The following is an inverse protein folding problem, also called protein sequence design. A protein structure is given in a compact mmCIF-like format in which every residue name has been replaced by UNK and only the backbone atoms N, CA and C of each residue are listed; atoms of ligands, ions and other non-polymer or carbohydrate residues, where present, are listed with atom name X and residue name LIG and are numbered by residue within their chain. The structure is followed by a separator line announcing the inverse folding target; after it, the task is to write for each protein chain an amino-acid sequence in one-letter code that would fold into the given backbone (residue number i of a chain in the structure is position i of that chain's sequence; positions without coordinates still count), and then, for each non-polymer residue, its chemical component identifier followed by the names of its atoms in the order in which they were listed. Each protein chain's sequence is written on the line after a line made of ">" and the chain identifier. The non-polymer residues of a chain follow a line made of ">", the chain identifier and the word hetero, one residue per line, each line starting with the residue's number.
data_IF_480388827307
#
_entry.id   IF_480388827307
#
_cell.length_a   1.000
_cell.length_b   1.000
_cell.length_c   1.000
_cell.angle_alpha   90.00
_cell.angle_beta   90.00
_cell.angle_gamma   90.00
#
_symmetry.space_group_name_H-M   'P 1'
#
loop_
_entity.id
_entity.type
_entity.pdbx_description
1 polymer ?
#
# COMPACT_ATOMS: atom_id res chain seq x y z
N UNK A 1 -9.37 4.46 -18.58
CA UNK A 1 -10.40 3.87 -17.68
C UNK A 1 -11.05 4.66 -17.15
N UNK A 2 -12.83 4.35 -17.08
CA UNK A 2 -13.94 5.80 -16.87
C UNK A 2 -13.59 4.92 -15.21
N UNK A 3 -13.67 6.15 -14.49
CA UNK A 3 -14.17 5.90 -13.24
C UNK A 3 -15.30 5.18 -12.83
N UNK A 4 -15.78 4.28 -12.20
CA UNK A 4 -16.81 3.93 -11.42
C UNK A 4 -17.40 4.73 -11.04
N UNK A 5 -19.07 4.54 -11.12
CA UNK A 5 -19.91 4.60 -10.44
C UNK A 5 -19.58 5.13 -8.32
N UNK A 6 -19.44 5.03 -7.33
CA UNK A 6 -19.78 5.01 -6.34
C UNK A 6 -21.13 5.66 -5.45
N UNK A 7 -21.92 4.67 -5.47
CA UNK A 7 -23.41 5.09 -4.90
C UNK A 7 -23.26 5.28 -3.34
N UNK A 8 -23.82 5.97 -2.81
CA UNK A 8 -23.62 6.85 -1.87
C UNK A 8 -24.44 5.38 -0.87
N UNK A 9 -24.46 5.66 0.66
CA UNK A 9 -25.23 5.16 1.27
C UNK A 9 -26.28 5.57 1.70
N UNK A 10 -27.38 4.84 1.79
CA UNK A 10 -29.32 5.37 2.12
C UNK A 10 -29.35 5.12 3.09
N UNK A 11 -30.08 6.03 4.10
CA UNK A 11 -30.61 5.82 5.10
C UNK A 11 -32.15 5.70 4.97
N UNK A 12 -32.72 4.76 5.32
CA UNK A 12 -34.26 3.93 4.55
C UNK A 12 -35.38 4.92 5.92
N UNK A 13 -36.58 5.07 5.40
CA UNK A 13 -37.35 5.28 6.20
C UNK A 13 -37.71 4.97 7.27
N UNK A 14 -37.47 3.12 7.84
CA UNK A 14 -37.79 2.45 9.29
C UNK A 14 -36.61 2.13 9.60
N UNK A 15 -35.10 3.22 9.49
CA UNK A 15 -34.05 3.44 10.24
C UNK A 15 -33.13 2.64 9.57
N UNK A 16 -33.15 1.17 8.63
CA UNK A 16 -32.37 0.94 8.04
C UNK A 16 -31.63 1.34 7.22
N UNK A 17 -30.39 0.86 6.41
CA UNK A 17 -29.18 1.42 5.83
C UNK A 17 -28.97 0.37 4.44
N UNK A 18 -29.06 1.02 3.10
CA UNK A 18 -28.71 0.74 1.83
C UNK A 18 -27.09 0.73 1.70
N UNK A 19 -26.59 -0.23 1.46
CA UNK A 19 -25.26 0.07 1.13
C UNK A 19 -24.78 -0.83 -0.14
N UNK A 20 -24.49 -0.30 -0.69
CA UNK A 20 -23.53 -1.09 -2.21
C UNK A 20 -22.19 -1.29 -1.87
N UNK A 21 -21.84 -2.07 -1.82
CA UNK A 21 -20.46 -3.03 -1.97
C UNK A 21 -19.51 -2.32 -2.25
N UNK A 22 -17.79 -2.12 -1.61
CA UNK A 22 -17.47 -1.22 -2.39
C UNK A 22 -15.98 -2.18 -2.99
N UNK A 23 -15.34 -1.84 -3.57
CA UNK A 23 -14.14 -1.91 -4.46
C UNK A 23 -13.05 -1.32 -3.48
N UNK A 24 -12.27 -2.02 -2.66
CA UNK A 24 -11.22 -1.31 -2.22
C UNK A 24 -9.99 -1.79 -3.35
N UNK A 25 -8.91 -1.34 -3.16
CA UNK A 25 -8.11 -1.33 -3.34
C UNK A 25 -7.22 -2.65 -3.02
N UNK A 26 -6.49 -3.77 -3.16
CA UNK A 26 -5.92 -4.90 -2.00
C UNK A 26 -4.63 -4.84 -1.26
N UNK A 27 -3.87 -3.34 -2.17
CA UNK A 27 -2.72 -2.69 -1.87
C UNK A 27 -3.01 -1.50 -0.66
N UNK A 28 -3.60 -0.70 -0.82
CA UNK A 28 -3.63 0.63 -0.27
C UNK A 28 -4.58 0.92 0.45
N UNK A 29 -5.80 0.05 0.17
CA UNK A 29 -7.28 0.19 1.16
C UNK A 29 -8.16 1.34 0.40
N UNK A 30 -7.77 2.40 -0.91
CA UNK A 30 -8.63 3.15 -1.42
C UNK A 30 -9.90 2.43 -2.20
N UNK A 31 -10.83 3.00 -2.43
CA UNK A 31 -12.26 2.74 -2.12
C UNK A 31 -12.27 3.45 -3.93
N UNK A 32 -12.26 2.47 -4.95
CA UNK A 32 -12.46 2.19 -6.43
C UNK A 32 -13.87 2.38 -7.26
N UNK A 33 -15.12 2.33 -6.23
CA UNK A 33 -16.16 1.93 -6.97
C UNK A 33 -16.84 1.59 -6.19
N UNK A 34 -18.09 1.00 -6.74
CA UNK A 34 -19.23 0.12 -6.63
C UNK A 34 -18.25 -1.02 -6.99
N UNK A 35 -18.44 -2.40 -6.29
CA UNK A 35 -18.31 -3.57 -6.89
C UNK A 35 -19.60 -4.15 -8.23
N UNK A 36 -19.50 -4.99 -8.65
CA UNK A 36 -20.47 -5.70 -9.63
C UNK A 36 -19.90 -7.06 -9.99
N UNK A 37 -20.69 -7.91 -10.46
CA UNK A 37 -20.03 -9.13 -10.77
C UNK A 37 -19.16 -9.70 -11.21
N UNK A 38 -18.17 -9.06 -12.06
CA UNK A 38 -16.99 -9.21 -12.86
C UNK A 38 -16.16 -9.34 -11.96
N UNK A 39 -16.06 -8.62 -10.88
CA UNK A 39 -14.98 -8.08 -10.05
C UNK A 39 -14.96 -9.33 -8.69
N UNK A 40 -15.83 -10.55 -8.56
CA UNK A 40 -15.82 -12.03 -8.25
C UNK A 40 -15.65 -12.79 -8.77
N UNK A 41 -14.67 -13.46 -8.57
CA UNK A 41 -14.40 -14.90 -9.59
C UNK A 41 -15.19 -16.34 -8.55
N UNK A 42 -15.16 -17.15 -9.37
CA UNK A 42 -15.66 -18.33 -9.43
C UNK A 42 -16.27 -19.08 -7.47
N UNK A 43 -15.30 -18.52 -6.99
CA UNK A 43 -15.00 -18.60 -5.63
C UNK A 43 -15.76 -17.49 -4.22
N UNK A 44 -16.11 -16.93 -5.40
CA UNK A 44 -16.56 -15.52 -4.52
C UNK A 44 -15.20 -14.51 -3.61
N UNK A 45 -14.24 -14.87 -4.43
CA UNK A 45 -13.13 -14.04 -4.11
C UNK A 45 -13.29 -12.80 -4.88
N UNK A 46 -13.02 -11.40 -3.95
CA UNK A 46 -12.81 -10.35 -5.13
C UNK A 46 -11.56 -10.26 -5.74
N UNK A 47 -11.65 -9.90 -7.12
CA UNK A 47 -10.16 -9.82 -8.34
C UNK A 47 -9.38 -8.46 -7.19
N UNK A 48 -7.79 -9.01 -7.23
CA UNK A 48 -6.84 -8.14 -7.57
C UNK A 48 -6.98 -6.83 -8.10
N UNK A 49 -7.68 -5.74 -7.69
CA UNK A 49 -7.91 -4.38 -8.52
C UNK A 49 -6.27 -3.09 -8.34
N UNK A 50 -5.41 -3.69 -8.13
CA UNK A 50 -4.31 -2.83 -7.69
C UNK A 50 -3.92 -2.28 -9.06
N UNK A 51 -3.70 -2.95 -10.30
CA UNK A 51 -3.57 -2.50 -11.63
C UNK A 51 -4.67 -1.24 -11.95
N UNK A 52 -5.69 -1.26 -11.45
CA UNK A 52 -6.95 0.14 -11.54
C UNK A 52 -6.69 1.19 -10.62
N UNK A 53 -5.99 0.90 -9.63
CA UNK A 53 -5.90 1.92 -8.61
C UNK A 53 -4.74 2.50 -8.88
N UNK A 54 -5.46 4.38 -8.81
CA UNK A 54 -3.57 5.26 -9.60
C UNK A 54 -2.86 5.35 -8.97
N UNK A 55 -2.85 4.83 -7.43
CA UNK A 55 -1.80 4.76 -6.72
C UNK A 55 -0.78 3.27 -6.61
N UNK A 56 -1.95 2.40 -6.70
CA UNK A 56 -1.12 1.16 -6.64
C UNK A 56 -0.48 0.66 -8.06
N UNK A 57 -1.03 0.94 -9.39
CA UNK A 57 -0.92 0.59 -10.84
C UNK A 57 0.71 0.74 -10.54
N UNK A 58 1.38 2.07 -10.43
CA UNK A 58 2.40 1.98 -10.55
C UNK A 58 3.97 0.35 -10.08
N UNK A 59 3.18 0.17 -8.69
CA UNK A 59 3.83 -0.74 -7.81
C UNK A 59 3.48 -2.36 -8.84
N UNK A 60 2.24 -2.47 -9.42
CA UNK A 60 2.15 -3.75 -10.20
C UNK A 60 3.28 -3.51 -11.46
N UNK A 61 3.33 -2.67 -12.29
CA UNK A 61 4.01 -2.51 -13.14
C UNK A 61 5.21 -2.75 -12.62
N UNK A 62 6.16 -2.37 -11.38
CA UNK A 62 7.33 -2.74 -10.96
C UNK A 62 6.96 -3.89 -10.76
N UNK A 63 6.03 -5.07 -10.55
CA UNK A 63 5.90 -5.74 -9.94
C UNK A 63 6.23 -7.08 -11.26
N UNK A 64 5.90 -6.85 -12.27
CA UNK A 64 5.94 -7.22 -13.70
C UNK A 64 7.18 -6.84 -14.04
N UNK A 65 7.80 -5.92 -13.77
CA UNK A 65 9.68 -5.26 -14.32
C UNK A 65 10.03 -6.28 -13.33
N UNK A 66 9.49 -7.12 -12.60
CA UNK A 66 10.95 -8.08 -11.72
C UNK A 66 11.15 -7.58 -10.30
N UNK A 67 10.57 -6.19 -9.90
CA UNK A 67 10.65 -5.83 -8.70
C UNK A 67 10.46 -6.45 -7.68
N UNK A 68 10.80 -6.57 -6.48
CA UNK A 68 10.22 -7.27 -5.39
C UNK A 68 9.48 -5.73 -4.52
N UNK A 69 8.41 -5.74 -4.24
CA UNK A 69 7.43 -5.04 -3.22
C UNK A 69 7.46 -5.20 -1.59
N UNK A 70 7.42 -4.70 -0.98
CA UNK A 70 6.92 -4.76 0.13
C UNK A 70 6.15 -3.56 1.07
N UNK A 71 4.73 -3.89 1.41
CA UNK A 71 4.32 -2.35 2.11
C UNK A 71 4.75 -2.79 3.70
N UNK A 72 5.60 -1.35 4.08
CA UNK A 72 6.26 -1.37 5.50
C UNK A 72 4.97 -0.75 6.51
N UNK A 73 5.07 -1.81 7.12
CA UNK A 73 4.04 -1.90 8.51
C UNK A 73 4.99 -2.28 9.63
N UNK A 74 4.31 -1.84 10.86
CA UNK A 74 5.12 -2.32 11.84
C UNK A 74 5.30 -4.37 11.94
N UNK A 75 4.85 -4.88 10.73
CA UNK A 75 4.47 -6.55 11.22
C UNK A 75 5.34 -7.02 9.97
N UNK A 76 5.21 -5.84 8.97
CA UNK A 76 6.38 -6.55 7.96
C UNK A 76 8.07 -5.62 7.69
N UNK A 77 7.99 -4.92 8.70
CA UNK A 77 9.74 -4.27 9.13
C UNK A 77 10.57 -5.28 9.51
N UNK A 78 10.70 -6.34 10.13
CA UNK A 78 11.61 -7.41 10.21
C UNK A 78 12.12 -8.08 8.88
N UNK A 79 10.71 -8.32 7.98
CA UNK A 79 11.18 -9.53 6.75
C UNK A 79 11.82 -8.51 5.68
N UNK A 80 11.73 -6.95 5.52
CA UNK A 80 12.29 -6.34 4.97
C UNK A 80 13.38 -5.94 5.46
N UNK A 81 13.80 -5.80 6.83
CA UNK A 81 14.83 -5.46 7.25
C UNK A 81 15.84 -6.41 6.90
N UNK A 82 15.31 -7.94 7.19
CA UNK A 82 16.52 -9.14 6.81
C UNK A 82 16.05 -9.27 4.87
N UNK A 83 15.53 -8.29 4.57
CA UNK A 83 15.99 -8.66 2.70
C UNK A 83 16.77 -7.61 2.42
N UNK A 84 17.01 -6.48 2.98
CA UNK A 84 18.11 -5.47 3.03
C UNK A 84 18.98 -5.93 3.27
N UNK A 85 19.66 -6.81 4.81
CA UNK A 85 20.65 -7.54 5.06
C UNK A 85 21.26 -8.26 3.91
N UNK A 86 20.33 -9.10 3.39
CA UNK A 86 20.58 -10.00 2.45
C UNK A 86 21.34 -9.18 1.24
N UNK A 87 21.50 -7.93 0.95
CA UNK A 87 22.22 -7.32 0.10
C UNK A 87 23.53 -6.79 0.59
N UNK A 88 23.91 -6.91 1.90
CA UNK A 88 25.01 -6.06 2.66
C UNK A 88 24.73 -5.12 2.93
N UNK A 89 23.41 -4.40 2.53
CA UNK A 89 22.71 -3.12 3.24
C UNK A 89 22.91 -2.87 4.32
N UNK A 90 22.96 -1.62 4.87
CA UNK A 90 22.27 -1.32 6.75
C UNK A 90 20.76 -0.69 6.68
N UNK A 91 20.05 -2.12 7.10
CA UNK A 91 18.76 -1.07 7.41
C UNK A 91 18.60 -0.53 8.78
N UNK A 92 17.81 0.44 9.15
CA UNK A 92 17.54 0.69 10.60
C UNK A 92 15.91 1.61 10.59
N UNK A 93 15.00 1.49 12.18
CA UNK A 93 13.67 2.13 12.35
C UNK A 93 14.69 3.66 12.41
N UNK A 94 13.72 4.37 11.81
CA UNK A 94 13.14 5.85 11.14
C UNK A 94 12.91 6.06 12.76
N UNK A 95 13.35 7.06 13.46
CA UNK A 95 13.06 7.41 14.98
C UNK A 95 12.17 9.13 14.78
N UNK A 96 11.14 9.65 14.75
CA UNK A 96 10.51 10.86 14.94
C UNK A 96 10.04 11.19 16.17
N UNK A 97 9.73 12.46 16.66
CA UNK A 97 9.22 13.22 17.60
C UNK A 97 7.86 12.57 17.20
N UNK A 98 6.97 12.41 17.69
CA UNK A 98 5.33 12.29 17.51
C UNK A 98 4.93 12.19 18.72
N UNK A 99 3.98 13.88 19.05
CA UNK A 99 3.52 13.96 20.45
C UNK A 99 4.92 14.03 21.57
N UNK A 100 5.67 14.45 21.41
CA UNK A 100 6.48 14.41 22.59
C UNK A 100 7.12 13.08 22.75
N UNK A 101 7.41 12.13 22.10
CA UNK A 101 7.32 10.67 22.49
C UNK A 101 8.27 10.44 21.15
N UNK A 102 10.07 9.95 20.72
CA UNK A 102 10.47 9.62 20.12
C UNK A 102 10.06 7.66 19.46
N UNK A 103 9.24 7.96 18.54
CA UNK A 103 9.17 7.27 17.97
C UNK A 103 9.66 6.87 16.66
N UNK A 104 9.49 5.18 16.53
CA UNK A 104 9.50 4.57 15.20
C UNK A 104 8.81 4.65 14.09
N UNK A 105 8.35 5.14 13.37
CA UNK A 105 7.96 5.72 12.16
C UNK A 105 8.18 5.09 10.69
N UNK A 106 8.81 4.41 11.04
CA UNK A 106 9.09 3.61 9.63
C UNK A 106 10.75 3.05 9.62
N UNK A 107 11.01 3.28 8.10
CA UNK A 107 12.37 2.21 8.10
C UNK A 107 13.44 3.19 7.26
N UNK A 108 15.04 2.93 7.66
CA UNK A 108 15.70 4.10 7.21
C UNK A 108 16.97 3.10 6.52
N UNK A 109 16.63 2.69 5.27
CA UNK A 109 17.54 2.10 4.03
C UNK A 109 19.16 2.61 3.50
N UNK A 110 19.98 1.94 3.78
CA UNK A 110 21.16 2.53 3.49
C UNK A 110 22.18 3.44 4.51
N UNK A 111 22.85 4.64 4.28
CA UNK A 111 23.53 5.28 5.14
C UNK A 111 24.28 6.58 4.22
N UNK A 112 24.69 7.63 4.92
CA UNK A 112 24.78 8.90 4.23
C UNK A 112 24.01 9.27 3.67
N UNK A 113 24.18 10.42 2.87
CA UNK A 113 22.87 11.32 2.53
C UNK A 113 22.24 10.61 1.43
N UNK A 114 22.60 9.29 0.55
CA UNK A 114 21.94 8.76 -0.21
C UNK A 114 21.14 7.50 0.52
N UNK A 115 20.51 8.01 1.32
CA UNK A 115 19.88 6.36 2.24
C UNK A 115 18.43 6.90 1.82
N UNK A 116 17.64 6.15 1.93
CA UNK A 116 16.25 6.09 1.29
C UNK A 116 15.11 6.11 3.16
N UNK A 117 14.02 6.50 3.39
CA UNK A 117 13.39 6.76 4.47
C UNK A 117 11.31 6.04 3.86
N UNK A 118 11.14 4.74 4.30
CA UNK A 118 10.10 4.63 4.30
C UNK A 118 9.14 4.37 5.11
N UNK A 119 7.97 5.57 5.46
CA UNK A 119 7.33 5.62 6.39
C UNK A 119 6.40 4.40 6.57
N UNK A 120 5.69 4.05 7.83
CA UNK A 120 4.87 3.19 8.12
C UNK A 120 3.38 3.53 6.69
N UNK A 121 3.02 2.75 6.36
CA UNK A 121 2.07 3.03 4.73
C UNK A 121 2.31 2.43 3.74
N UNK A 122 3.94 3.77 3.45
CA UNK A 122 4.69 3.43 2.16
C UNK A 122 4.97 1.78 1.97
N UNK A 123 5.49 1.53 0.65
CA UNK A 123 6.12 0.53 0.18
C UNK A 123 7.56 0.73 -0.24
N UNK A 124 8.11 -0.09 -0.19
CA UNK A 124 9.80 -0.65 0.03
C UNK A 124 9.75 -1.47 -1.31
N UNK A 125 10.06 -1.17 -2.22
CA UNK A 125 10.73 -1.43 -3.45
C UNK A 125 12.24 -2.13 -4.27
N UNK A 126 12.98 -3.25 -4.07
CA UNK A 126 13.88 -3.69 -4.30
C UNK A 126 14.05 -4.00 -5.70
N UNK A 127 14.84 -3.28 -6.57
CA UNK A 127 14.98 -3.58 -8.28
C UNK A 127 15.52 -4.57 -8.67
N UNK A 128 15.36 -5.59 -9.64
CA UNK A 128 16.26 -6.07 -9.98
C UNK A 128 18.22 -6.20 -10.42
N UNK A 129 18.04 -5.22 -10.40
CA UNK A 129 19.42 -3.86 -10.62
C UNK A 129 20.22 -3.86 -9.01
N UNK A 130 19.55 -4.60 -8.07
CA UNK A 130 19.81 -4.12 -6.55
C UNK A 130 19.56 -2.68 -6.26
N UNK A 131 19.09 -1.77 -6.68
CA UNK A 131 18.14 -0.35 -5.89
C UNK A 131 17.32 -1.04 -5.49
N UNK A 132 17.39 -0.11 -4.10
CA UNK A 132 16.09 -0.22 -3.31
C UNK A 132 15.51 1.51 -3.66
N UNK A 133 14.05 1.48 -3.25
CA UNK A 133 13.06 2.62 -3.91
C UNK A 133 12.55 2.92 -3.21
N UNK A 134 11.55 4.06 -2.48
CA UNK A 134 10.16 3.86 -1.92
C UNK A 134 9.23 4.30 -2.89
N UNK A 135 8.00 3.88 -2.90
CA UNK A 135 6.73 4.13 -3.25
C UNK A 135 5.59 4.74 -2.33
N UNK A 136 5.29 6.08 -2.30
CA UNK A 136 4.30 6.68 -1.18
C UNK A 136 3.57 5.64 -0.91
N UNK A 137 2.54 5.77 0.30
CA UNK A 137 1.43 5.61 0.59
C UNK A 137 0.56 6.98 -0.20
N UNK A 138 -0.71 6.71 -0.82
CA UNK A 138 -1.98 7.72 -1.20
C UNK A 138 -2.14 8.30 0.54
N UNK A 139 -2.46 9.56 0.49
CA UNK A 139 -2.91 10.75 1.50
C UNK A 139 -4.48 9.22 2.06
N UNK A 140 -4.65 9.80 3.07
CA UNK A 140 -5.85 9.21 3.86
C UNK A 140 -6.70 10.38 2.71
N UNK A 141 -7.94 9.61 2.00
CA UNK A 141 -9.07 10.50 1.93
C UNK A 141 -9.34 11.08 3.28
N UNK A 142 -9.99 12.37 3.30
CA UNK A 142 -10.27 13.55 4.75
C UNK A 142 -11.95 12.93 4.54
#
# INVERSE_FOLDING_TARGET
>A
MTARTNTPDVRNPDGSLTIRMKRACNGCGQTLGDVDDRDVDEHGNLTDVRGECPACRPLVELEAAGCKTWRLTVRSIGRIDDAVDQDGIYAKGYWEDVDGKLTVTGLRIGSGPDRIVAKFGDWVVRHPKGQWSVHKAPEPVS
#
